data_IF_167125853067
#
_entry.id   IF_167125853067
#
_cell.length_a   1.000
_cell.length_b   1.000
_cell.length_c   1.000
_cell.angle_alpha   90.00
_cell.angle_beta   90.00
_cell.angle_gamma   90.00
#
_symmetry.space_group_name_H-M   'P 1'
#
loop_
_entity.id
_entity.type
_entity.pdbx_description
1 polymer ?
#
# COMPACT_ATOMS: atom_id res chain seq x y z
N UNK A 1 -36.74 -1.91 5.58
CA UNK A 1 -35.81 -3.47 5.23
C UNK A 1 -35.83 -2.52 3.81
N UNK A 2 -34.80 -1.39 3.51
CA UNK A 2 -34.72 -1.16 1.86
C UNK A 2 -33.67 -1.93 1.27
N UNK A 3 -34.29 -2.53 -0.05
CA UNK A 3 -33.55 -3.59 -0.86
C UNK A 3 -32.58 -2.44 -1.30
N UNK A 4 -30.89 -2.40 -1.36
CA UNK A 4 -30.18 -1.59 -2.54
C UNK A 4 -30.14 -2.47 -3.84
N UNK A 5 -30.32 -1.44 -4.52
CA UNK A 5 -30.42 -1.78 -6.30
C UNK A 5 -29.31 -1.81 -6.44
N UNK A 6 -28.12 -2.67 -7.05
CA UNK A 6 -27.08 -2.43 -7.43
C UNK A 6 -27.42 -1.97 -9.36
N UNK A 7 -27.21 -0.86 -9.40
CA UNK A 7 -26.93 -0.30 -10.63
C UNK A 7 -25.69 -0.83 -11.41
N UNK A 8 -25.30 -1.42 -12.45
CA UNK A 8 -24.25 -1.50 -12.91
C UNK A 8 -24.30 -0.32 -13.78
N UNK A 9 -23.16 0.57 -13.86
CA UNK A 9 -22.93 1.59 -15.33
C UNK A 9 -21.87 0.97 -15.99
N UNK A 10 -21.90 1.08 -17.50
CA UNK A 10 -20.91 0.46 -18.21
C UNK A 10 -20.62 2.03 -19.06
N UNK A 11 -19.35 1.95 -18.47
CA UNK A 11 -18.84 3.32 -19.28
C UNK A 11 -18.37 2.59 -20.60
N UNK A 12 -18.70 3.24 -21.64
CA UNK A 12 -18.05 3.13 -23.08
C UNK A 12 -16.58 2.72 -23.36
N UNK A 13 -15.87 1.84 -23.82
CA UNK A 13 -14.90 1.89 -23.97
C UNK A 13 -14.95 1.32 -25.78
N UNK A 14 -14.48 2.28 -26.35
CA UNK A 14 -14.29 1.65 -28.09
C UNK A 14 -12.57 0.86 -27.79
N UNK A 15 -12.31 0.50 -27.15
CA UNK A 15 -11.17 -0.56 -27.47
C UNK A 15 -11.96 -1.44 -26.85
N UNK A 16 -11.37 -2.74 -27.88
CA UNK A 16 -11.94 -4.30 -27.42
C UNK A 16 -10.99 -4.31 -26.33
N UNK A 17 -11.26 -5.45 -25.16
CA UNK A 17 -10.92 -5.85 -24.08
C UNK A 17 -10.30 -4.96 -22.37
N UNK A 18 -10.71 -3.25 -22.84
CA UNK A 18 -10.39 -2.42 -22.00
C UNK A 18 -11.59 -1.77 -21.50
N UNK A 19 -12.69 -2.31 -21.61
CA UNK A 19 -14.23 -2.44 -20.96
C UNK A 19 -13.75 -2.66 -19.09
N UNK A 20 -14.37 -1.30 -18.12
CA UNK A 20 -13.69 -1.76 -16.91
C UNK A 20 -15.63 -1.23 -16.42
N UNK A 21 -16.11 -2.47 -16.02
CA UNK A 21 -17.12 -2.46 -15.10
C UNK A 21 -17.74 -1.96 -13.95
N UNK A 22 -18.01 -1.02 -13.59
CA UNK A 22 -18.16 -0.21 -12.46
C UNK A 22 -19.68 -1.00 -11.51
N UNK A 23 -19.74 -1.26 -10.88
CA UNK A 23 -20.64 -1.68 -9.62
C UNK A 23 -20.66 -0.76 -8.81
N UNK A 24 -21.41 0.49 -8.68
CA UNK A 24 -21.53 1.43 -7.50
C UNK A 24 -23.13 1.04 -6.61
N UNK A 25 -22.86 0.81 -5.20
CA UNK A 25 -24.40 0.43 -4.86
C UNK A 25 -24.77 2.28 -4.95
N UNK A 26 -25.99 2.67 -5.14
CA UNK A 26 -26.90 3.28 -4.85
C UNK A 26 -28.05 3.46 -3.70
N UNK A 27 -27.02 4.28 -2.39
CA UNK A 27 -28.33 4.94 -1.43
C UNK A 27 -29.29 5.86 -2.01
N UNK A 28 -30.46 5.16 -1.31
CA UNK A 28 -31.99 6.06 -1.82
C UNK A 28 -31.92 5.86 -3.25
N UNK A 29 -31.98 5.29 -3.98
CA UNK A 29 -31.37 5.15 -5.50
C UNK A 29 -31.21 6.65 -6.32
N UNK A 30 -30.50 7.57 -5.79
CA UNK A 30 -30.20 8.93 -6.39
C UNK A 30 -28.27 8.54 -6.09
N UNK A 31 -27.83 8.61 -4.74
CA UNK A 31 -26.63 8.46 -5.15
C UNK A 31 -25.72 7.69 -5.33
N UNK A 32 -24.66 7.55 -5.96
CA UNK A 32 -23.31 6.52 -6.50
C UNK A 32 -22.95 6.37 -5.09
N UNK A 33 -22.71 5.80 -4.00
CA UNK A 33 -21.51 5.60 -2.89
C UNK A 33 -19.95 4.93 -3.31
N UNK A 34 -19.29 5.32 -3.02
CA UNK A 34 -18.03 4.05 -3.06
C UNK A 34 -17.72 4.00 -1.59
N UNK A 35 -18.00 3.13 -0.78
CA UNK A 35 -17.44 2.68 0.44
C UNK A 35 -15.64 2.70 0.48
N UNK A 36 -14.93 3.37 0.81
CA UNK A 36 -13.47 3.11 0.51
C UNK A 36 -13.30 3.59 2.24
N UNK A 37 -11.65 2.38 2.28
CA UNK A 37 -11.17 2.50 3.74
C UNK A 37 -10.42 3.58 3.95
N UNK A 38 -10.14 4.37 5.08
CA UNK A 38 -8.99 5.31 5.48
C UNK A 38 -7.60 4.62 4.72
N UNK A 39 -7.09 5.89 3.71
CA UNK A 39 -6.16 5.93 3.09
C UNK A 39 -5.12 6.13 4.50
N UNK A 40 -5.10 6.78 5.60
CA UNK A 40 -4.09 6.64 6.66
C UNK A 40 -4.33 5.85 7.34
N UNK A 41 -5.27 4.72 7.78
CA UNK A 41 -4.85 4.02 8.20
C UNK A 41 -4.26 2.51 7.53
N UNK A 42 -4.73 2.85 5.85
CA UNK A 42 -3.70 1.75 5.49
C UNK A 42 -2.47 1.91 5.29
N UNK A 43 -1.40 3.29 5.22
CA UNK A 43 -0.41 3.69 5.59
C UNK A 43 -0.10 3.20 6.93
N UNK A 44 -0.86 3.19 7.99
CA UNK A 44 -0.17 2.60 9.45
C UNK A 44 -0.33 1.18 10.02
N UNK A 45 -0.81 0.43 8.32
CA UNK A 45 -0.76 -0.35 8.58
C UNK A 45 0.32 -1.23 7.93
N UNK A 46 0.36 -0.72 6.46
CA UNK A 46 1.51 -0.78 5.57
C UNK A 46 2.82 -0.53 7.03
N UNK A 47 2.99 0.28 7.57
CA UNK A 47 3.83 0.65 8.49
C UNK A 47 4.38 -0.04 9.53
N UNK A 48 3.06 -0.78 10.18
CA UNK A 48 2.88 -1.51 11.75
C UNK A 48 3.44 -3.17 10.91
N UNK A 49 3.23 -3.71 9.78
CA UNK A 49 3.28 -4.88 9.40
C UNK A 49 4.94 -5.38 9.46
N UNK A 50 5.77 -4.31 9.03
CA UNK A 50 6.98 -4.54 8.51
C UNK A 50 8.00 -4.04 9.74
N UNK A 51 7.32 -2.82 10.89
CA UNK A 51 7.66 -3.27 12.36
C UNK A 51 7.66 -4.21 13.34
N UNK A 52 7.29 -5.32 12.83
CA UNK A 52 6.94 -6.25 13.90
C UNK A 52 8.05 -7.03 13.94
N UNK A 53 9.26 -6.59 14.95
CA UNK A 53 10.72 -7.33 15.10
C UNK A 53 10.57 -8.92 14.51
N UNK A 54 10.04 -9.64 14.67
CA UNK A 54 9.73 -10.88 14.29
C UNK A 54 9.55 -10.87 12.78
N UNK A 55 8.88 -10.32 12.25
CA UNK A 55 8.77 -10.55 10.43
C UNK A 55 9.57 -10.07 9.83
N UNK A 56 9.68 -11.01 8.87
CA UNK A 56 10.37 -10.53 7.48
C UNK A 56 9.07 -11.06 6.31
N UNK A 57 9.51 -9.88 5.53
CA UNK A 57 8.79 -10.04 4.57
C UNK A 57 9.57 -10.27 3.43
N UNK A 58 8.89 -11.40 2.45
CA UNK A 58 9.97 -11.77 1.21
C UNK A 58 9.15 -10.72 0.23
N UNK A 59 9.26 -10.48 -1.09
CA UNK A 59 9.51 -9.43 -2.21
C UNK A 59 10.03 -10.66 -3.13
N UNK A 60 9.56 -11.39 -4.00
CA UNK A 60 10.75 -12.27 -4.79
C UNK A 60 11.47 -12.71 -4.18
N UNK A 61 12.70 -12.61 -4.61
CA UNK A 61 13.78 -13.18 -3.88
C UNK A 61 14.52 -12.07 -3.26
N UNK A 62 14.34 -10.93 -2.52
CA UNK A 62 14.11 -9.86 -1.70
C UNK A 62 13.63 -9.87 -0.08
N UNK A 63 13.98 -9.38 0.34
CA UNK A 63 13.62 -9.54 1.64
C UNK A 63 13.45 -7.86 2.73
N UNK A 64 12.75 -7.95 3.36
CA UNK A 64 12.43 -6.54 3.96
C UNK A 64 12.09 -6.63 5.28
N UNK A 65 12.87 -5.87 6.34
CA UNK A 65 13.01 -6.28 7.41
C UNK A 65 12.76 -5.05 8.28
N UNK A 66 12.45 -5.28 9.96
CA UNK A 66 12.84 -4.18 10.51
C UNK A 66 14.40 -3.36 10.71
N UNK A 67 15.44 -4.24 10.83
CA UNK A 67 16.49 -3.92 11.03
C UNK A 67 16.46 -2.84 10.18
N UNK A 68 16.28 -3.15 8.75
CA UNK A 68 17.18 -1.79 7.66
C UNK A 68 16.28 -0.93 7.80
N UNK A 69 14.62 -1.07 8.50
CA UNK A 69 13.73 0.29 8.77
C UNK A 69 14.97 1.27 9.93
N UNK A 70 15.64 0.40 10.69
CA UNK A 70 16.22 0.95 12.11
C UNK A 70 17.46 1.50 11.16
N UNK A 71 18.04 1.22 10.50
CA UNK A 71 19.88 1.55 10.08
C UNK A 71 19.06 2.58 8.85
N UNK A 72 18.31 2.89 8.36
CA UNK A 72 17.98 4.04 7.52
C UNK A 72 17.98 5.26 8.25
N UNK A 73 16.97 4.75 9.47
CA UNK A 73 16.45 6.40 10.20
C UNK A 73 17.70 6.96 11.43
N UNK A 74 18.29 6.02 11.14
CA UNK A 74 19.70 6.71 12.21
C UNK A 74 20.89 6.89 11.15
N UNK A 75 20.45 6.70 9.80
CA UNK A 75 21.48 7.57 9.07
C UNK A 75 21.47 8.86 9.14
N UNK A 76 22.96 9.40 9.53
CA UNK A 76 23.07 11.25 9.42
C UNK A 76 22.53 11.43 8.41
N UNK A 77 21.34 12.93 8.23
CA UNK A 77 21.17 13.69 7.13
C UNK A 77 19.60 13.02 6.80
N UNK A 78 18.80 11.97 7.21
CA UNK A 78 18.21 11.14 6.71
C UNK A 78 16.89 11.77 6.80
N UNK A 79 15.25 11.78 5.94
CA UNK A 79 13.99 12.54 6.85
C UNK A 79 13.34 11.92 8.16
N UNK A 80 14.11 10.81 8.75
CA UNK A 80 13.31 9.85 9.96
C UNK A 80 13.75 10.35 10.71
N UNK A 81 13.36 10.60 11.91
CA UNK A 81 13.61 10.77 13.07
C UNK A 81 13.59 9.37 14.06
N UNK A 82 14.49 8.66 14.51
CA UNK A 82 14.30 7.29 15.57
C UNK A 82 13.19 7.33 16.25
N UNK A 83 12.60 7.81 16.70
CA UNK A 83 11.15 8.14 17.32
C UNK A 83 10.35 7.73 16.22
N UNK A 84 10.20 7.63 14.56
CA UNK A 84 9.42 7.21 13.89
C UNK A 84 9.83 5.50 13.47
N UNK A 85 10.55 5.27 14.47
CA UNK A 85 11.02 3.48 14.34
C UNK A 85 10.77 2.89 15.39
N UNK A 86 11.52 3.51 16.20
CA UNK A 86 11.79 3.38 17.46
C UNK A 86 10.61 3.82 18.87
N UNK A 87 10.09 2.74 19.60
CA UNK A 87 9.03 3.20 20.31
C UNK A 87 8.11 4.09 20.06
N UNK A 88 7.65 3.78 18.54
CA UNK A 88 6.72 4.66 17.57
C UNK A 88 5.01 4.02 18.43
N UNK A 89 4.59 5.57 18.69
CA UNK A 89 3.24 5.78 18.42
C UNK A 89 2.28 4.98 17.59
N UNK A 90 1.72 3.84 17.47
CA UNK A 90 1.15 3.08 16.61
C UNK A 90 -0.27 3.85 15.91
N UNK A 91 -0.59 5.10 16.51
CA UNK A 91 -1.60 6.06 16.25
C UNK A 91 -1.08 7.32 15.39
N UNK A 92 0.61 7.19 15.44
CA UNK A 92 0.97 8.53 14.55
C UNK A 92 1.09 8.63 13.38
N UNK A 93 0.00 8.92 12.29
CA UNK A 93 0.15 9.12 11.04
C UNK A 93 1.29 10.03 10.46
N UNK A 94 1.71 11.12 11.09
CA UNK A 94 2.79 11.39 10.57
C UNK A 94 4.42 10.61 10.46
N UNK A 95 4.56 9.99 11.46
CA UNK A 95 5.69 8.91 11.25
C UNK A 95 5.59 8.26 10.28
N UNK A 96 4.52 7.58 9.51
CA UNK A 96 3.74 7.08 8.75
C UNK A 96 4.12 7.62 7.45
N UNK A 97 3.64 8.51 7.19
CA UNK A 97 3.34 9.50 6.03
C UNK A 97 5.01 10.14 6.05
N UNK A 98 6.12 10.39 6.73
CA UNK A 98 7.26 10.35 6.67
C UNK A 98 7.64 9.00 6.15
N UNK A 99 7.93 8.27 6.75
CA UNK A 99 8.35 6.74 6.36
C UNK A 99 7.73 6.56 4.88
N UNK A 100 6.70 6.33 4.14
CA UNK A 100 6.81 6.42 2.61
C UNK A 100 6.97 7.71 2.06
N UNK A 101 7.12 8.74 2.03
CA UNK A 101 7.46 10.30 1.57
C UNK A 101 8.54 9.66 0.39
N UNK A 102 8.50 10.40 -0.36
CA UNK A 102 9.40 10.76 -1.97
C UNK A 102 10.35 10.89 -1.06
N UNK A 103 10.78 12.09 -0.06
CA UNK A 103 12.02 12.04 0.46
C UNK A 103 12.83 10.98 0.89
N UNK A 104 11.75 9.76 1.91
CA UNK A 104 12.30 9.04 2.46
C UNK A 104 13.16 7.53 1.30
N UNK A 105 12.13 7.88 0.73
CA UNK A 105 12.35 7.17 -0.43
C UNK A 105 13.13 6.92 -1.25
N UNK A 106 13.67 8.46 -1.95
CA UNK A 106 15.14 9.02 -2.56
C UNK A 106 15.85 9.09 -1.77
N UNK A 107 16.09 9.17 -0.31
CA UNK A 107 17.32 8.87 1.12
C UNK A 107 17.77 7.68 0.71
N UNK A 108 16.69 6.78 0.88
CA UNK A 108 16.82 5.21 1.00
C UNK A 108 17.48 4.68 -0.52
N UNK A 109 17.01 5.28 -1.46
CA UNK A 109 17.63 4.89 -3.07
C UNK A 109 19.26 5.23 -2.83
N UNK A 110 19.57 6.99 -2.14
CA UNK A 110 21.12 7.01 -2.41
C UNK A 110 21.81 6.10 -1.33
N UNK A 111 21.38 5.68 -0.06
CA UNK A 111 22.47 5.09 0.96
C UNK A 111 22.26 3.99 1.23
N UNK A 112 20.98 3.30 0.54
CA UNK A 112 21.20 1.75 0.54
C UNK A 112 20.14 1.28 -0.33
N UNK A 113 21.44 1.52 -1.65
CA UNK A 113 20.45 0.68 -2.98
C UNK A 113 20.35 -0.67 -2.61
N UNK A 114 21.05 -1.25 -2.37
CA UNK A 114 21.22 -3.01 -2.19
C UNK A 114 19.83 -3.41 -1.76
N UNK A 115 18.87 -2.26 -0.69
CA UNK A 115 18.14 -3.64 0.13
C UNK A 115 16.75 -3.33 -0.51
N UNK A 116 17.21 -3.65 -1.89
CA UNK A 116 16.02 -3.53 -2.98
C UNK A 116 14.45 -4.23 -2.40
N UNK A 117 14.01 -5.25 -1.56
CA UNK A 117 12.93 -5.41 -0.98
C UNK A 117 11.98 -4.53 -0.48
N UNK A 118 13.14 -3.69 0.16
CA UNK A 118 12.86 -2.47 0.97
C UNK A 118 12.20 -1.14 0.06
N UNK A 119 12.98 -0.77 -0.66
CA UNK A 119 13.29 -0.09 -1.98
C UNK A 119 11.97 -0.13 -2.74
N UNK A 120 11.42 -1.04 -2.90
CA UNK A 120 10.21 -1.58 -3.72
C UNK A 120 8.78 -1.63 -2.24
N UNK A 121 9.04 -2.37 -1.65
CA UNK A 121 8.12 -1.78 -0.30
C UNK A 121 7.65 -0.39 0.26
N UNK A 122 8.90 0.63 0.15
CA UNK A 122 8.61 1.74 0.17
C UNK A 122 7.99 2.24 -0.82
N UNK A 123 8.46 2.58 -1.44
CA UNK A 123 7.99 2.65 -3.26
C UNK A 123 6.53 2.17 -3.56
N UNK A 124 6.00 1.67 -3.58
CA UNK A 124 4.45 0.58 -4.04
C UNK A 124 3.39 1.29 -3.27
N UNK A 125 4.35 1.14 -1.65
CA UNK A 125 3.02 1.74 -0.81
C UNK A 125 2.81 3.49 -0.47
N UNK A 126 3.81 3.90 -0.85
CA UNK A 126 4.17 5.35 -0.58
C UNK A 126 3.35 5.92 -1.91
N UNK A 127 3.77 5.19 -3.09
CA UNK A 127 2.62 5.76 -4.33
C UNK A 127 1.03 5.29 -4.18
N UNK A 128 1.02 4.44 -3.68
CA UNK A 128 -0.44 3.70 -3.55
C UNK A 128 -0.97 4.82 -2.58
N UNK A 129 -0.56 5.32 -1.57
CA UNK A 129 -1.22 6.48 -0.66
C UNK A 129 -1.40 7.72 -1.18
N UNK A 130 -0.48 8.09 -1.72
CA UNK A 130 0.05 9.24 -2.69
C UNK A 130 -0.86 9.32 -3.51
N UNK A 131 -1.51 8.34 -4.79
CA UNK A 131 -2.29 8.29 -5.78
C UNK A 131 -3.79 8.61 -4.77
N UNK A 132 -4.38 8.28 -3.21
CA UNK A 132 -5.20 8.65 -2.63
C UNK A 132 -5.19 10.11 -2.46
N UNK A 133 -3.75 10.34 -1.84
CA UNK A 133 -4.42 11.81 -0.63
C UNK A 133 -3.92 12.75 -1.23
N UNK A 134 -2.99 13.01 -2.67
CA UNK A 134 -2.56 13.89 -3.40
C UNK A 134 -3.35 14.33 -4.30
N UNK A 135 -4.15 15.87 -4.04
CA UNK A 135 -4.64 16.62 -5.05
C UNK A 135 -4.17 17.25 -6.07
N UNK A 136 -3.06 17.18 -6.32
CA UNK A 136 -2.29 17.88 -7.26
C UNK A 136 -2.31 16.53 -8.88
N UNK A 137 -2.05 15.08 -8.32
CA UNK A 137 -2.12 14.33 -9.15
C UNK A 137 -3.10 14.41 -10.54
N UNK A 138 -3.09 14.48 -11.47
CA UNK A 138 -3.94 14.16 -12.54
C UNK A 138 -4.46 12.83 -12.65
N UNK A 139 -5.75 12.50 -12.45
CA UNK A 139 -6.69 11.42 -12.07
C UNK A 139 -5.91 10.32 -13.33
N UNK A 140 -5.38 10.71 -14.40
CA UNK A 140 -4.70 9.21 -15.48
C UNK A 140 -3.49 8.83 -14.61
N UNK A 141 -2.72 9.58 -13.65
CA UNK A 141 -1.13 9.01 -12.67
C UNK A 141 -2.00 8.50 -11.50
N UNK A 142 -2.91 9.22 -10.94
CA UNK A 142 -3.59 8.35 -9.66
C UNK A 142 -3.77 6.83 -9.75
N UNK A 143 -4.77 6.76 -11.18
CA UNK A 143 -4.86 5.55 -11.70
C UNK A 143 -3.65 4.38 -11.99
N UNK A 144 -2.81 4.96 -12.85
CA UNK A 144 -1.20 3.97 -12.72
C UNK A 144 -0.77 3.70 -11.65
N UNK A 145 -0.86 4.63 -10.28
CA UNK A 145 -0.37 4.64 -9.53
C UNK A 145 -1.18 3.39 -8.51
N UNK A 146 -2.44 3.46 -8.22
CA UNK A 146 -3.15 2.04 -7.84
C UNK A 146 -3.27 0.97 -8.43
N UNK A 147 -3.14 1.04 -9.89
CA UNK A 147 -3.02 -0.31 -11.08
C UNK A 147 -1.62 -0.68 -10.40
N UNK A 148 -0.34 -0.17 -10.69
CA UNK A 148 0.98 -0.64 -10.52
C UNK A 148 1.17 -1.41 -8.65
N UNK A 149 0.77 -0.65 -7.84
CA UNK A 149 0.23 -0.97 -6.68
C UNK A 149 -0.39 -2.54 -6.39
N UNK A 150 -1.53 -2.75 -7.04
CA UNK A 150 -2.76 -3.60 -7.36
C UNK A 150 -2.36 -5.13 -7.67
N UNK A 151 -1.56 -4.52 -8.98
CA UNK A 151 -0.57 -6.13 -9.59
C UNK A 151 0.65 -6.08 -8.75
N UNK A 152 1.41 -5.65 -8.51
CA UNK A 152 2.75 -5.54 -7.25
C UNK A 152 1.72 -6.68 -6.21
N UNK A 153 0.72 -6.08 -5.67
CA UNK A 153 0.09 -6.65 -4.47
C UNK A 153 -0.47 -8.39 -4.37
N UNK A 154 -0.94 -7.89 -5.96
CA UNK A 154 -1.45 -9.53 -6.51
C UNK A 154 -0.37 -10.68 -7.02
N UNK A 155 0.97 -9.87 -7.49
CA UNK A 155 2.36 -10.66 -7.97
C UNK A 155 2.99 -11.23 -6.98
N UNK A 156 2.90 -10.54 -5.50
CA UNK A 156 3.66 -10.60 -4.42
C UNK A 156 2.82 -12.25 -3.66
N UNK A 157 1.36 -11.74 -3.38
CA UNK A 157 0.53 -13.23 -3.07
C UNK A 157 0.60 -14.23 -3.44
N UNK A 158 0.98 -14.39 -5.01
CA UNK A 158 0.71 -15.50 -5.87
C UNK A 158 2.15 -16.27 -5.46
N UNK A 159 2.82 -15.06 -5.54
CA UNK A 159 4.64 -15.46 -5.06
C UNK A 159 4.48 -16.20 -3.68
N UNK A 160 3.84 -15.55 -2.72
CA UNK A 160 4.13 -16.52 -1.50
C UNK A 160 3.26 -17.56 -1.76
N UNK A 161 1.93 -17.67 -2.30
CA UNK A 161 1.50 -18.83 -2.30
C UNK A 161 1.83 -20.23 -3.16
N UNK A 162 2.78 -20.11 -4.28
CA UNK A 162 3.34 -20.00 -4.75
C UNK A 162 4.80 -21.27 -4.15
N UNK A 163 4.92 -20.60 -2.94
CA UNK A 163 6.13 -21.37 -2.37
C UNK A 163 5.72 -21.87 -0.58
N UNK A 164 5.94 -23.34 -0.35
CA UNK A 164 5.31 -24.27 0.27
C UNK A 164 5.85 -23.58 1.64
N UNK A 165 6.95 -23.11 1.47
CA UNK A 165 7.47 -22.49 3.54
C UNK A 165 7.15 -21.22 3.81
N UNK A 166 6.54 -20.58 3.11
CA UNK A 166 5.73 -19.56 3.35
C UNK A 166 4.74 -19.29 3.57
N UNK A 167 4.31 -18.41 4.62
CA UNK A 167 2.95 -18.02 5.45
C UNK A 167 2.34 -16.83 4.82
N UNK A 168 1.25 -16.57 3.97
CA UNK A 168 0.83 -15.22 4.28
C UNK A 168 0.51 -14.57 5.33
N UNK A 169 0.48 -15.30 6.65
CA UNK A 169 0.62 -14.34 8.20
C UNK A 169 1.95 -14.18 8.31
N UNK A 170 2.62 -14.46 7.76
CA UNK A 170 4.07 -13.74 8.35
C UNK A 170 4.64 -13.33 7.44
N UNK A 171 4.69 -13.34 5.74
CA UNK A 171 5.67 -13.29 4.61
C UNK A 171 5.29 -11.84 3.56
N UNK A 172 3.04 -12.16 4.16
CA UNK A 172 2.51 -10.81 3.72
C UNK A 172 2.03 -10.11 4.21
N UNK A 173 1.72 -8.85 3.77
CA UNK A 173 0.32 -7.64 4.64
C UNK A 173 -0.94 -8.50 4.75
N UNK A 174 -1.13 -8.31 6.01
CA UNK A 174 -2.08 -8.97 6.90
C UNK A 174 -3.50 -8.89 6.30
N UNK A 175 -4.50 -9.83 6.17
CA UNK A 175 -5.79 -10.37 5.28
C UNK A 175 -6.29 -9.20 5.74
N UNK A 176 -6.59 -8.80 7.02
CA UNK A 176 -7.17 -7.65 7.52
C UNK A 176 -6.91 -6.43 7.00
N UNK A 177 -6.06 -6.16 6.56
CA UNK A 177 -5.91 -4.62 5.87
C UNK A 177 -5.83 -4.92 4.58
N UNK A 178 -6.40 -5.58 3.79
CA UNK A 178 -6.60 -5.53 1.59
C UNK A 178 -8.35 -6.20 1.91
N UNK A 179 -8.94 -6.81 2.71
CA UNK A 179 -10.36 -6.96 2.40
C UNK A 179 -11.47 -7.42 3.76
N UNK A 180 -12.44 -6.34 3.77
CA UNK A 180 -13.32 -6.78 4.47
C UNK A 180 -14.19 -5.49 3.19
N UNK A 181 -14.42 -6.78 2.02
CA UNK A 181 -15.17 -6.47 0.59
C UNK A 181 -15.00 -8.05 -0.06
N UNK A 182 -16.36 -8.37 0.88
CA UNK A 182 -17.22 -9.59 -0.18
C UNK A 182 -18.63 -9.80 0.70
#
# INVERSE_FOLDING_TARGET
>A
MSRSVLAGSRHPNSKPGCTVLLEIPRYYGHHATIITQDSKHALKTARNQIMTGARIIIIGFFAAFYCMLRNLAFLIGGPLFSNDIEKVDKQDDRAAARLFSAATVGFHFDKQPDQIGLSIYLFVLGELIDAWQNRNNFHRDRVKMVLRARFFLMAWRSHIVAHPDRNLSTHFISRESLLHSS
#
